data_IF_050973569966
#
_entry.id   IF_050973569966
#
_cell.length_a   1.000
_cell.length_b   1.000
_cell.length_c   1.000
_cell.angle_alpha   90.00
_cell.angle_beta   90.00
_cell.angle_gamma   90.00
#
_symmetry.space_group_name_H-M   'P 1'
#
loop_
_entity.id
_entity.type
_entity.pdbx_description
1 polymer ?
#
# COMPACT_ATOMS: atom_id res chain seq x y z
N UNK A 1 4.75 11.91 20.45
CA UNK A 1 5.15 11.33 20.36
C UNK A 1 6.57 11.90 20.80
N UNK A 2 7.29 10.82 21.04
CA UNK A 2 8.97 11.35 21.67
C UNK A 2 10.33 12.22 20.83
N UNK A 3 9.34 12.45 19.95
CA UNK A 3 10.58 13.32 18.75
C UNK A 3 10.20 14.59 18.19
N UNK A 4 8.88 15.22 18.96
CA UNK A 4 8.17 16.50 18.48
C UNK A 4 8.68 16.61 16.80
N UNK A 5 9.07 15.74 16.29
CA UNK A 5 9.73 15.97 14.74
C UNK A 5 8.83 15.10 13.57
N UNK A 6 7.92 15.75 12.73
CA UNK A 6 7.29 14.99 11.98
C UNK A 6 8.16 14.46 11.10
N UNK A 7 9.58 14.72 10.79
CA UNK A 7 10.83 14.59 9.85
C UNK A 7 11.11 13.29 10.64
N UNK A 8 11.87 13.17 11.69
CA UNK A 8 11.92 12.10 12.53
C UNK A 8 11.23 10.66 12.40
N UNK A 9 9.75 11.30 12.51
CA UNK A 9 8.64 10.10 12.52
C UNK A 9 8.78 9.62 11.12
N UNK A 10 8.49 9.74 10.19
CA UNK A 10 8.49 9.67 8.74
C UNK A 10 9.65 8.52 8.73
N UNK A 11 11.30 9.36 9.13
CA UNK A 11 12.02 8.61 8.96
C UNK A 11 12.41 7.15 10.03
N UNK A 12 11.77 7.27 11.41
CA UNK A 12 11.53 6.48 12.21
C UNK A 12 10.72 5.00 11.67
N UNK A 13 9.25 5.66 10.85
CA UNK A 13 8.44 4.54 10.69
C UNK A 13 8.81 3.80 9.48
N UNK A 14 9.66 4.60 9.04
CA UNK A 14 10.40 4.29 7.10
C UNK A 14 11.52 2.91 8.06
N UNK A 15 12.29 3.32 9.06
CA UNK A 15 13.45 2.26 9.28
C UNK A 15 12.34 1.04 9.94
N UNK A 16 11.98 1.69 11.21
CA UNK A 16 11.15 0.94 12.07
C UNK A 16 10.60 -0.42 11.56
N UNK A 17 9.62 0.06 10.33
CA UNK A 17 8.72 -1.15 9.44
C UNK A 17 9.85 -1.95 9.10
N UNK A 18 10.86 -1.29 8.05
CA UNK A 18 11.63 -2.09 7.91
C UNK A 18 12.44 -3.12 8.33
N UNK A 19 12.83 -2.75 9.69
CA UNK A 19 13.65 -3.47 10.70
C UNK A 19 12.43 -4.52 11.15
N UNK A 20 11.35 -4.23 11.42
CA UNK A 20 10.12 -5.23 12.24
C UNK A 20 9.89 -6.49 10.63
N UNK A 21 10.16 -5.78 9.46
CA UNK A 21 9.56 -6.89 8.26
C UNK A 21 10.76 -7.32 8.05
N UNK A 22 11.99 -7.60 8.32
CA UNK A 22 13.15 -8.29 8.41
C UNK A 22 13.16 -9.42 9.04
N UNK A 23 12.57 -8.57 10.85
CA UNK A 23 12.55 -10.06 11.71
C UNK A 23 11.61 -10.94 11.19
N UNK A 24 9.66 -10.48 10.97
CA UNK A 24 9.26 -11.45 10.87
C UNK A 24 9.82 -12.66 9.48
N UNK A 25 10.26 -11.61 8.87
CA UNK A 25 10.78 -12.39 7.49
C UNK A 25 11.48 -13.51 8.00
N UNK A 26 12.48 -13.36 8.99
CA UNK A 26 13.61 -14.43 9.48
C UNK A 26 13.00 -15.70 10.03
N UNK A 27 12.20 -14.76 10.65
CA UNK A 27 11.94 -15.73 12.03
C UNK A 27 10.17 -16.67 11.49
N UNK A 28 9.90 -15.99 10.68
CA UNK A 28 8.82 -16.02 10.34
C UNK A 28 8.25 -16.58 8.98
N UNK A 29 8.27 -15.74 8.17
CA UNK A 29 7.94 -16.10 6.35
C UNK A 29 8.83 -16.91 5.92
N UNK A 30 10.01 -16.84 6.23
CA UNK A 30 10.81 -17.54 5.56
C UNK A 30 10.66 -18.70 5.86
N UNK A 31 10.31 -19.74 7.11
CA UNK A 31 9.50 -20.83 6.98
C UNK A 31 8.49 -21.58 6.51
N UNK A 32 7.50 -20.16 6.05
CA UNK A 32 6.57 -20.66 5.29
C UNK A 32 6.54 -21.06 3.52
N UNK A 33 8.10 -20.28 3.31
CA UNK A 33 8.02 -20.62 1.79
C UNK A 33 8.42 -21.88 1.40
N UNK A 34 8.68 -23.08 1.95
CA UNK A 34 8.51 -24.42 1.85
C UNK A 34 6.81 -25.06 2.34
N UNK A 35 5.99 -24.33 2.78
CA UNK A 35 4.83 -24.74 2.79
C UNK A 35 3.76 -24.33 1.75
N UNK A 36 2.92 -25.20 2.07
CA UNK A 36 1.37 -24.78 1.10
C UNK A 36 1.08 -23.91 1.03
N UNK A 37 0.68 -23.32 -0.13
CA UNK A 37 -0.35 -22.45 -0.13
C UNK A 37 -1.37 -22.25 1.02
N UNK A 38 -1.66 -22.89 1.54
CA UNK A 38 -3.26 -22.71 2.56
C UNK A 38 -2.19 -22.66 3.92
N UNK A 39 -1.12 -23.09 4.53
CA UNK A 39 -0.77 -22.85 5.29
C UNK A 39 0.17 -21.42 5.56
N UNK A 40 0.73 -21.00 4.23
CA UNK A 40 0.84 -19.53 3.83
C UNK A 40 0.07 -18.46 4.35
N UNK A 41 -1.75 -18.81 3.98
CA UNK A 41 -2.45 -17.77 3.99
C UNK A 41 -2.72 -18.13 5.65
N UNK A 42 -2.87 -19.16 5.83
CA UNK A 42 -3.28 -19.07 7.56
C UNK A 42 -2.30 -18.29 8.10
N UNK A 43 -1.10 -18.84 8.33
CA UNK A 43 -0.08 -18.37 9.24
C UNK A 43 0.21 -17.04 8.58
N UNK A 44 0.11 -16.21 7.58
CA UNK A 44 -0.03 -14.39 7.59
C UNK A 44 -1.19 -13.75 8.04
N UNK A 45 -2.13 -14.47 8.22
CA UNK A 45 -3.47 -14.35 9.00
C UNK A 45 -3.38 -14.20 10.22
N UNK A 46 -3.43 -15.19 10.42
CA UNK A 46 -2.83 -15.34 12.21
C UNK A 46 -1.68 -14.51 12.58
N UNK A 47 -0.88 -13.99 11.76
CA UNK A 47 0.62 -13.14 12.05
C UNK A 47 0.04 -11.66 12.27
N UNK A 48 -1.29 -11.63 11.31
CA UNK A 48 -1.61 -10.37 11.34
C UNK A 48 -2.41 -9.63 12.51
N UNK A 49 -3.48 -10.87 13.15
CA UNK A 49 -4.07 -10.76 14.12
C UNK A 49 -2.96 -10.40 15.66
N UNK A 50 -2.10 -11.43 15.11
CA UNK A 50 -1.18 -11.26 16.57
C UNK A 50 -0.67 -9.93 16.80
N UNK A 51 -0.18 -9.53 15.25
CA UNK A 51 0.56 -7.87 15.59
C UNK A 51 -0.57 -6.85 15.75
N UNK A 52 -1.44 -6.95 15.51
CA UNK A 52 -2.84 -5.90 15.81
C UNK A 52 -3.26 -6.15 17.44
N UNK A 53 -3.40 -7.12 17.78
CA UNK A 53 -3.16 -7.24 19.11
C UNK A 53 -2.16 -6.57 20.20
N UNK A 54 -0.65 -7.10 19.45
CA UNK A 54 0.84 -7.09 20.33
C UNK A 54 0.87 -5.30 20.23
N UNK A 55 0.19 -4.73 19.26
CA UNK A 55 0.74 -3.48 18.64
C UNK A 55 -0.70 -2.43 20.00
N UNK A 56 -2.22 -3.38 19.95
CA UNK A 56 -3.02 -2.71 20.92
C UNK A 56 -2.19 -2.71 22.12
N UNK A 57 -2.28 -4.45 22.87
CA UNK A 57 -1.34 -4.36 24.23
C UNK A 57 -0.50 -3.29 24.76
N UNK A 58 0.39 -3.19 23.60
CA UNK A 58 2.09 -2.04 23.76
C UNK A 58 1.33 -0.61 23.56
N UNK A 59 0.30 -0.12 23.09
CA UNK A 59 0.34 1.10 22.59
C UNK A 59 -1.12 1.42 22.87
N UNK A 60 -2.13 0.47 22.84
CA UNK A 60 -3.32 1.03 23.69
C UNK A 60 -4.46 1.15 22.51
N UNK A 61 -5.78 1.13 22.85
CA UNK A 61 -6.36 0.99 21.69
C UNK A 61 -6.87 2.24 21.00
N UNK A 62 -6.40 3.34 21.92
CA UNK A 62 -7.10 4.92 21.41
C UNK A 62 -6.26 5.19 20.42
N UNK A 63 -6.96 6.26 19.07
CA UNK A 63 -6.16 6.55 18.52
C UNK A 63 -5.24 7.78 18.28
N UNK A 64 -4.01 7.61 17.80
CA UNK A 64 -2.91 8.48 17.57
C UNK A 64 -2.84 9.47 16.60
N UNK A 65 -2.66 10.81 17.06
CA UNK A 65 -2.99 11.85 16.13
C UNK A 65 -1.30 12.81 15.95
N UNK A 66 -1.11 12.16 14.33
CA UNK A 66 0.19 13.30 14.39
C UNK A 66 0.01 14.56 13.67
N UNK A 67 0.73 15.48 14.21
CA UNK A 67 0.56 17.02 14.44
C UNK A 67 1.85 17.00 12.54
N UNK A 68 0.77 17.61 11.64
CA UNK A 68 1.40 18.00 10.46
C UNK A 68 2.25 18.89 10.89
N UNK A 69 3.44 19.53 10.53
CA UNK A 69 4.29 20.60 10.77
C UNK A 69 3.61 21.85 9.71
N UNK A 70 4.21 22.99 10.55
CA UNK A 70 4.03 24.41 10.03
C UNK A 70 4.21 24.70 8.84
N UNK A 71 5.32 23.94 8.03
CA UNK A 71 5.75 24.26 6.87
C UNK A 71 4.73 23.58 5.54
N UNK A 72 4.00 22.27 6.13
CA UNK A 72 3.05 21.83 5.39
C UNK A 72 1.44 21.66 5.45
N UNK A 73 1.32 23.22 6.74
CA UNK A 73 -0.21 23.32 6.94
C UNK A 73 -0.46 24.31 6.51
N UNK A 74 -1.54 24.14 5.24
CA UNK A 74 -2.10 25.57 5.08
C UNK A 74 -2.92 24.88 3.83
N UNK A 75 -3.47 26.05 2.93
CA UNK A 75 -3.63 25.34 1.26
C UNK A 75 -3.30 26.44 0.49
N UNK A 76 -2.70 26.29 -0.97
CA UNK A 76 -2.04 26.58 -1.41
C UNK A 76 -3.80 27.07 -2.70
N UNK A 77 -4.22 28.32 -3.64
CA UNK A 77 -4.72 28.10 -4.75
C UNK A 77 -4.37 27.90 -5.90
N UNK A 78 -4.94 26.43 -6.70
CA UNK A 78 -4.41 25.79 -7.50
C UNK A 78 -5.26 26.32 -9.15
N UNK A 79 -4.91 26.26 -10.00
CA UNK A 79 -5.80 26.83 -11.26
C UNK A 79 -7.24 26.47 -10.91
N UNK A 80 -7.95 27.66 -11.31
CA UNK A 80 -9.52 27.93 -11.09
C UNK A 80 -10.32 28.34 -9.90
N UNK A 81 -9.36 28.93 -8.91
CA UNK A 81 -9.08 28.83 -7.61
C UNK A 81 -10.01 27.58 -6.41
N UNK A 82 -9.48 26.89 -7.29
CA UNK A 82 -9.58 25.30 -6.30
C UNK A 82 -8.40 25.35 -5.31
N UNK A 83 -9.01 25.80 -3.70
CA UNK A 83 -8.51 25.45 -2.71
C UNK A 83 -7.58 23.84 -2.75
N UNK A 84 -6.72 23.88 -2.25
CA UNK A 84 -5.61 22.50 -2.15
C UNK A 84 -4.85 22.38 -0.77
N UNK A 85 -4.94 21.39 0.00
CA UNK A 85 -4.10 20.88 0.99
C UNK A 85 -2.44 21.27 0.86
N UNK A 86 -1.45 21.64 1.38
CA UNK A 86 -0.02 21.40 0.49
C UNK A 86 0.43 20.05 1.22
N UNK A 87 -0.04 19.41 2.34
CA UNK A 87 0.31 17.96 2.94
C UNK A 87 -0.28 16.91 1.78
N UNK A 88 -1.48 17.25 0.98
CA UNK A 88 -2.06 16.23 -0.10
C UNK A 88 -0.97 16.37 -1.15
N UNK A 89 -0.61 17.63 -1.60
CA UNK A 89 0.69 18.01 -2.52
C UNK A 89 2.07 16.94 -2.22
N UNK A 90 2.15 17.54 -1.16
CA UNK A 90 3.77 16.34 -0.30
C UNK A 90 3.38 14.97 -0.48
N UNK A 91 2.07 14.43 -0.12
CA UNK A 91 2.09 13.48 -0.57
C UNK A 91 2.27 12.53 -1.72
N UNK A 92 1.58 13.01 -2.44
CA UNK A 92 1.30 12.97 -4.20
C UNK A 92 3.11 12.88 -4.76
N UNK A 93 3.81 14.33 -4.78
CA UNK A 93 5.40 14.63 -4.53
C UNK A 93 6.03 12.93 -3.99
N UNK A 94 6.23 12.55 -2.89
CA UNK A 94 6.63 11.62 -2.50
C UNK A 94 6.36 10.47 -2.74
N UNK A 95 5.06 10.22 -3.49
CA UNK A 95 4.44 8.82 -3.93
C UNK A 95 5.30 8.73 -5.30
N UNK A 96 5.14 9.62 -5.72
CA UNK A 96 5.64 9.82 -7.13
C UNK A 96 7.08 9.72 -7.30
N UNK A 97 7.80 10.07 -6.59
CA UNK A 97 9.36 9.83 -6.08
C UNK A 97 9.53 8.22 -5.57
N UNK A 98 8.83 7.84 -4.75
CA UNK A 98 9.17 6.46 -4.58
C UNK A 98 8.72 5.47 -5.71
N UNK A 99 7.65 5.65 -6.51
CA UNK A 99 7.38 5.04 -7.52
C UNK A 99 8.14 5.07 -8.40
N UNK A 100 9.22 6.26 -9.10
CA UNK A 100 10.02 6.47 -9.65
C UNK A 100 11.70 5.63 -9.29
N UNK A 101 11.92 6.03 -7.69
CA UNK A 101 13.21 5.06 -7.35
C UNK A 101 12.82 3.95 -7.27
N UNK A 102 11.41 3.31 -6.79
CA UNK A 102 11.46 1.53 -7.11
C UNK A 102 11.56 1.42 -8.50
N UNK A 103 10.89 1.70 -9.40
CA UNK A 103 11.33 2.04 -11.01
C UNK A 103 12.44 1.63 -11.37
N UNK A 104 13.42 2.81 -10.90
CA UNK A 104 15.41 2.83 -11.13
C UNK A 104 15.48 2.06 -10.55
N UNK A 105 15.51 1.29 -8.97
CA UNK A 105 15.93 0.08 -8.62
C UNK A 105 15.65 -0.96 -9.09
N UNK A 106 14.11 -1.18 -9.75
CA UNK A 106 13.97 -3.03 -10.29
C UNK A 106 14.88 -2.55 -11.78
N UNK A 107 14.67 -1.68 -12.86
CA UNK A 107 14.83 -1.45 -13.51
C UNK A 107 16.52 -1.46 -14.11
N UNK A 108 17.17 -0.48 -13.04
CA UNK A 108 18.49 -0.20 -13.37
C UNK A 108 19.64 -0.89 -12.81
N UNK A 109 19.14 -1.75 -11.48
CA UNK A 109 20.28 -1.92 -10.49
C UNK A 109 20.42 -3.65 -10.56
N UNK A 110 21.30 -4.03 -10.02
CA UNK A 110 21.86 -5.66 -10.35
C UNK A 110 21.03 -6.09 -9.14
N UNK A 111 20.38 -5.32 -7.82
CA UNK A 111 19.21 -6.03 -6.87
C UNK A 111 18.32 -5.97 -8.04
N UNK A 112 17.30 -5.32 -8.66
CA UNK A 112 16.31 -5.57 -9.73
C UNK A 112 16.46 -6.68 -10.61
N UNK A 113 18.03 -6.60 -11.35
CA UNK A 113 18.29 -7.84 -12.11
C UNK A 113 17.70 -9.42 -11.44
N UNK A 114 18.79 -9.45 -9.97
CA UNK A 114 18.10 -10.29 -9.20
C UNK A 114 16.62 -10.70 -8.85
N UNK A 115 15.98 -9.88 -8.65
CA UNK A 115 14.84 -9.88 -8.12
C UNK A 115 13.99 -10.35 -9.38
N UNK A 116 14.02 -9.72 -10.50
CA UNK A 116 13.60 -10.51 -11.72
C UNK A 116 13.71 -11.76 -12.16
N UNK A 117 15.17 -12.09 -12.29
CA UNK A 117 15.17 -13.37 -12.62
C UNK A 117 14.77 -14.50 -11.52
N UNK A 118 14.88 -13.98 -10.30
CA UNK A 118 14.21 -15.27 -9.27
C UNK A 118 13.09 -15.24 -9.32
N UNK A 119 12.05 -13.90 -9.98
CA UNK A 119 10.75 -14.62 -10.36
C UNK A 119 10.67 -15.35 -11.27
N UNK A 120 11.26 -15.54 -12.08
CA UNK A 120 11.10 -16.27 -13.51
C UNK A 120 11.54 -17.80 -12.92
N UNK A 121 13.03 -18.01 -12.51
CA UNK A 121 13.72 -19.20 -11.82
C UNK A 121 14.28 -19.04 -10.52
N UNK A 122 14.07 -19.86 -9.43
CA UNK A 122 14.56 -19.65 -8.66
C UNK A 122 15.56 -20.34 -8.23
N UNK A 123 15.32 -21.89 -8.83
CA UNK A 123 16.27 -22.95 -8.76
C UNK A 123 17.67 -22.49 -9.76
N UNK A 124 17.47 -22.23 -10.78
CA UNK A 124 18.52 -21.43 -11.37
C UNK A 124 19.70 -20.65 -11.26
N UNK A 125 18.38 -19.45 -10.24
CA UNK A 125 19.42 -18.06 -9.61
C UNK A 125 20.10 -18.91 -8.54
N UNK A 126 19.39 -19.97 -7.78
CA UNK A 126 20.38 -20.28 -6.96
C UNK A 126 21.88 -21.03 -7.20
N UNK A 127 21.77 -21.77 -7.94
CA UNK A 127 22.50 -22.44 -8.88
C UNK A 127 23.67 -21.87 -8.90
N UNK A 128 23.60 -20.33 -9.63
CA UNK A 128 24.50 -19.22 -10.60
C UNK A 128 25.07 -18.43 -9.03
N UNK A 129 24.65 -19.23 -7.99
CA UNK A 129 25.33 -18.55 -6.28
C UNK A 129 24.88 -17.16 -5.75
N UNK A 130 23.54 -17.16 -6.12
CA UNK A 130 22.53 -16.11 -5.75
C UNK A 130 22.16 -16.47 -4.97
N UNK A 131 22.10 -15.50 -3.42
CA UNK A 131 21.28 -16.56 -1.79
C UNK A 131 19.94 -15.26 -2.39
N UNK A 132 18.89 -16.97 -2.28
CA UNK A 132 17.72 -16.37 -2.95
C UNK A 132 16.83 -15.43 -1.28
N UNK A 133 17.13 -16.32 -0.23
CA UNK A 133 16.91 -16.21 1.08
C UNK A 133 16.90 -14.64 1.59
N UNK A 134 18.39 -14.24 1.25
CA UNK A 134 19.24 -12.24 1.21
C UNK A 134 18.10 -11.76 0.38
N UNK A 135 17.76 -12.15 -0.87
CA UNK A 135 17.01 -11.19 -1.86
C UNK A 135 15.57 -11.70 -1.37
N UNK A 136 15.34 -12.17 -0.78
CA UNK A 136 13.91 -12.05 -0.09
C UNK A 136 13.70 -11.16 0.97
N UNK A 137 14.09 -11.36 1.97
CA UNK A 137 14.68 -10.59 3.39
C UNK A 137 14.87 -9.16 2.77
N UNK A 138 15.68 -8.33 1.78
CA UNK A 138 15.64 -7.22 1.26
C UNK A 138 14.48 -6.78 0.44
N UNK A 139 13.68 -7.78 0.03
CA UNK A 139 12.83 -6.94 -0.88
C UNK A 139 11.34 -6.79 0.07
N UNK A 140 11.22 -8.37 1.14
CA UNK A 140 10.74 -7.23 2.14
C UNK A 140 10.66 -6.37 3.17
N UNK A 141 11.85 -6.16 3.05
CA UNK A 141 12.44 -5.02 4.06
C UNK A 141 12.37 -3.99 3.46
N UNK A 142 12.22 -3.98 2.24
CA UNK A 142 11.49 -2.78 1.19
C UNK A 142 10.40 -2.45 1.43
N UNK A 143 9.74 -3.47 1.43
CA UNK A 143 8.24 -3.65 0.95
C UNK A 143 7.75 -2.70 2.33
N UNK A 144 8.00 -3.47 3.55
CA UNK A 144 7.63 -3.12 4.98
C UNK A 144 7.85 -1.80 5.22
N UNK A 145 9.18 -1.35 4.66
CA UNK A 145 9.24 -0.10 4.99
C UNK A 145 8.54 0.93 4.22
N UNK A 146 8.30 1.08 2.95
CA UNK A 146 7.77 1.18 2.37
C UNK A 146 5.99 1.61 3.02
N UNK A 147 5.76 0.58 2.64
CA UNK A 147 4.33 0.53 4.25
C UNK A 147 4.39 1.22 5.09
N UNK A 148 5.27 1.29 6.36
CA UNK A 148 5.46 1.65 7.39
C UNK A 148 5.64 3.56 7.55
N UNK A 149 5.97 3.99 6.47
CA UNK A 149 6.31 5.39 5.35
C UNK A 149 4.92 5.63 4.83
N UNK A 150 4.16 5.18 4.29
CA UNK A 150 2.60 5.02 3.77
C UNK A 150 2.07 4.97 4.76
N UNK A 151 1.86 4.40 6.17
CA UNK A 151 0.94 4.66 7.03
C UNK A 151 1.04 5.67 8.02
N UNK A 152 2.41 5.96 8.22
CA UNK A 152 3.18 7.59 9.05
C UNK A 152 2.37 8.90 8.15
N UNK A 153 2.38 8.84 6.53
CA UNK A 153 1.90 9.91 6.00
C UNK A 153 0.21 9.47 5.63
N UNK A 154 -0.59 8.75 6.54
CA UNK A 154 -2.10 8.89 6.23
C UNK A 154 -2.35 8.69 7.15
N UNK A 155 -1.79 8.41 8.59
CA UNK A 155 -2.11 8.42 9.77
C UNK A 155 -2.01 10.01 10.22
N UNK A 156 -1.20 11.13 9.50
CA UNK A 156 -1.31 12.50 9.70
C UNK A 156 -2.35 13.33 8.91
N UNK A 157 -3.31 12.71 8.19
CA UNK A 157 -4.80 12.83 7.77
C UNK A 157 -5.71 12.30 8.33
N UNK A 158 -5.46 11.28 9.09
CA UNK A 158 -6.81 10.61 9.26
C UNK A 158 -6.51 10.40 11.38
N UNK A 159 -5.52 9.71 11.15
CA UNK A 159 -5.53 8.83 12.64
C UNK A 159 -4.78 7.17 12.66
N UNK A 160 -3.87 7.51 13.28
CA UNK A 160 -2.46 6.33 13.84
C UNK A 160 -3.75 5.14 14.78
N UNK A 161 -4.15 4.16 14.25
CA UNK A 161 -5.85 3.34 14.77
C UNK A 161 -4.92 2.06 14.76
N UNK A 162 -5.03 0.86 15.42
CA UNK A 162 -4.89 -0.39 14.90
C UNK A 162 -5.55 -0.70 14.24
N UNK A 163 -5.23 -1.83 13.28
CA UNK A 163 -5.85 -2.26 12.05
C UNK A 163 -6.41 -1.24 10.82
N UNK A 164 -5.72 -0.12 10.92
CA UNK A 164 -5.66 0.71 10.09
C UNK A 164 -5.18 0.33 8.77
N UNK A 165 -4.30 -0.69 8.58
CA UNK A 165 -3.96 -1.48 7.60
C UNK A 165 -4.62 -2.70 6.77
N UNK A 166 -5.41 -3.05 7.49
CA UNK A 166 -6.39 -4.30 6.67
C UNK A 166 -7.08 -3.56 5.51
N UNK A 167 -7.86 -2.11 5.06
CA UNK A 167 -8.57 -1.81 4.24
C UNK A 167 -7.83 -1.83 3.37
N UNK A 168 -6.34 -1.14 3.41
CA UNK A 168 -5.31 -0.86 2.39
C UNK A 168 -4.74 -2.30 1.78
N UNK A 169 -4.31 -3.17 2.85
CA UNK A 169 -4.55 -4.77 1.99
C UNK A 169 -5.09 -5.56 0.98
N UNK A 170 -6.67 -4.76 1.37
CA UNK A 170 -7.51 -5.16 0.30
C UNK A 170 -7.24 -4.54 -0.81
N UNK A 171 -7.00 -3.29 -0.55
CA UNK A 171 -6.77 -2.09 -1.80
C UNK A 171 -5.13 -2.88 -2.69
N UNK A 172 -4.52 -2.92 -2.09
CA UNK A 172 -3.18 -3.48 -2.42
C UNK A 172 -2.98 -4.62 -3.24
N UNK A 173 -3.86 -5.55 -2.66
CA UNK A 173 -3.91 -6.77 -3.52
C UNK A 173 -5.27 -6.61 -4.64
N UNK A 174 -6.31 -5.56 -4.77
CA UNK A 174 -6.93 -5.38 -5.98
C UNK A 174 -6.04 -4.71 -7.08
N UNK A 175 -5.34 -3.51 -6.40
CA UNK A 175 -4.41 -3.05 -7.39
C UNK A 175 -3.20 -4.13 -8.31
N UNK A 176 -2.45 -5.26 -7.81
CA UNK A 176 -1.45 -6.09 -7.84
C UNK A 176 -2.68 -6.74 -8.81
N UNK A 177 -3.77 -7.28 -8.14
CA UNK A 177 -4.52 -8.22 -9.70
C UNK A 177 -4.59 -7.17 -10.92
N UNK A 178 -5.03 -6.02 -10.59
CA UNK A 178 -5.31 -5.59 -11.67
C UNK A 178 -4.37 -4.81 -12.74
N UNK A 179 -3.33 -4.92 -11.74
CA UNK A 179 -2.11 -4.32 -12.84
C UNK A 179 -1.21 -5.62 -13.27
N UNK A 180 -1.31 -7.09 -13.13
CA UNK A 180 -0.78 -8.30 -13.44
C UNK A 180 0.49 -8.37 -12.39
N UNK A 181 -0.03 -9.61 -11.76
CA UNK A 181 0.87 -10.31 -10.83
C UNK A 181 2.40 -10.12 -11.64
N UNK A 182 3.24 -9.78 -10.55
CA UNK A 182 5.05 -9.50 -10.70
C UNK A 182 5.29 -7.98 -11.94
N UNK A 183 4.49 -7.56 -12.18
CA UNK A 183 4.59 -6.40 -13.26
C UNK A 183 4.43 -4.80 -12.47
N UNK A 184 5.64 -4.49 -11.92
CA UNK A 184 5.35 -2.87 -11.48
C UNK A 184 4.72 -1.67 -11.68
N UNK A 185 5.30 -1.88 -13.70
CA UNK A 185 4.18 -0.96 -14.21
C UNK A 185 2.77 -1.32 -13.81
N UNK A 186 2.36 -2.23 -14.33
CA UNK A 186 1.20 -2.63 -13.79
C UNK A 186 0.85 -2.05 -12.41
N UNK A 187 1.25 -2.62 -11.24
CA UNK A 187 1.07 -2.21 -9.95
C UNK A 187 1.14 -0.40 -9.53
N UNK A 188 1.71 0.17 -10.31
CA UNK A 188 1.76 1.37 -10.34
C UNK A 188 0.71 2.14 -10.83
N UNK A 189 0.68 1.52 -12.65
CA UNK A 189 -1.19 2.19 -12.99
C UNK A 189 -2.35 1.80 -12.62
N UNK A 190 -2.25 0.42 -12.01
CA UNK A 190 -3.00 -0.14 -11.05
C UNK A 190 -3.68 0.63 -9.90
N UNK A 191 -2.56 1.11 -9.39
CA UNK A 191 -2.85 1.61 -8.29
C UNK A 191 -3.30 3.26 -8.62
N UNK A 192 -3.24 3.99 -9.37
CA UNK A 192 -3.39 5.35 -9.53
C UNK A 192 -5.01 5.10 -10.23
N UNK A 193 -5.32 3.68 -10.96
CA UNK A 193 -6.73 3.80 -12.05
C UNK A 193 -7.75 2.92 -10.31
N UNK A 194 -7.20 2.61 -9.58
CA UNK A 194 -7.96 2.21 -8.33
C UNK A 194 -8.22 3.36 -6.92
N UNK A 195 -7.45 4.29 -7.16
CA UNK A 195 -7.37 5.66 -6.27
C UNK A 195 -7.95 6.39 -7.20
N UNK A 196 -8.40 6.51 -8.79
CA UNK A 196 -8.99 7.65 -9.06
C UNK A 196 -10.71 7.21 -9.25
N UNK A 197 -10.78 5.78 -8.91
CA UNK A 197 -12.27 5.20 -9.51
C UNK A 197 -12.71 5.32 -7.88
N UNK A 198 -11.90 5.10 -6.82
CA UNK A 198 -12.07 5.07 -5.43
C UNK A 198 -12.53 6.62 -5.26
N UNK A 199 -12.08 7.17 -5.88
CA UNK A 199 -12.13 8.82 -5.49
C UNK A 199 -13.57 9.61 -5.93
N UNK A 200 -13.13 8.99 -7.44
CA UNK A 200 -14.71 9.74 -8.38
C UNK A 200 -15.91 8.58 -7.50
N UNK A 201 -16.17 7.22 -7.47
CA UNK A 201 -17.02 6.64 -6.22
C UNK A 201 -17.51 7.42 -5.22
N UNK A 202 -16.54 7.54 -4.34
CA UNK A 202 -17.24 8.13 -3.29
C UNK A 202 -17.36 9.47 -3.01
N UNK A 203 -17.12 10.16 -3.96
CA UNK A 203 -17.34 12.05 -4.46
C UNK A 203 -18.37 11.84 -5.00
N UNK A 204 -18.65 11.47 -6.26
CA UNK A 204 -19.64 11.42 -6.99
C UNK A 204 -20.52 11.06 -7.20
N UNK A 205 -20.79 9.58 -6.48
CA UNK A 205 -22.11 8.88 -6.60
C UNK A 205 -23.28 9.41 -5.44
N UNK A 206 -22.36 10.11 -4.61
CA UNK A 206 -23.65 10.41 -3.57
C UNK A 206 -24.47 12.11 -3.84
N UNK A 207 -23.28 12.57 -4.55
CA UNK A 207 -23.59 13.96 -5.35
C UNK A 207 -25.14 13.46 -6.60
N UNK A 208 -24.66 12.43 -6.80
CA UNK A 208 -25.64 12.15 -8.41
C UNK A 208 -26.72 11.32 -7.52
N UNK A 209 -26.65 10.59 -6.28
CA UNK A 209 -27.63 9.87 -6.10
C UNK A 209 -28.40 11.33 -5.14
N UNK A 210 -27.86 12.28 -4.49
CA UNK A 210 -28.90 13.34 -3.86
C UNK A 210 -29.99 13.88 -4.97
N UNK A 211 -29.83 13.55 -5.94
CA UNK A 211 -31.03 13.90 -7.09
C UNK A 211 -32.19 13.15 -7.02
N UNK A 212 -31.94 12.07 -6.66
CA UNK A 212 -33.01 10.75 -6.42
C UNK A 212 -33.73 10.51 -4.90
N UNK A 213 -32.57 11.17 -4.18
CA UNK A 213 -32.90 10.46 -2.73
C UNK A 213 -32.58 11.45 -1.61
N UNK A 214 -33.42 11.57 -0.19
CA UNK A 214 -32.61 12.41 0.87
C UNK A 214 -31.29 12.26 0.81
N UNK A 215 -30.57 12.96 1.28
CA UNK A 215 -29.58 13.43 1.37
C UNK A 215 -28.46 12.63 2.55
N UNK A 216 -28.95 12.34 3.63
CA UNK A 216 -28.55 11.04 4.58
C UNK A 216 -28.51 9.75 3.63
N UNK A 217 -29.49 9.24 2.88
CA UNK A 217 -29.53 8.38 2.49
C UNK A 217 -28.93 7.92 1.08
N UNK A 218 -28.33 9.22 0.27
CA UNK A 218 -27.81 9.04 -0.86
C UNK A 218 -26.41 9.60 -0.44
N UNK A 219 -25.90 9.64 0.76
CA UNK A 219 -24.62 9.56 1.17
C UNK A 219 -23.80 8.08 1.90
N UNK A 220 -24.81 7.60 2.35
CA UNK A 220 -24.49 6.51 2.84
C UNK A 220 -24.63 5.44 1.82
N UNK A 221 -25.31 5.25 0.86
CA UNK A 221 -25.50 4.54 -0.37
C UNK A 221 -24.04 4.43 -1.60
N UNK A 222 -24.81 5.92 -1.28
CA UNK A 222 -23.21 6.51 -2.48
C UNK A 222 -22.05 6.19 -2.02
N UNK A 223 -21.56 5.79 -0.38
CA UNK A 223 -20.31 5.70 -0.23
C UNK A 223 -19.92 4.25 -0.57
N UNK A 224 -21.00 3.65 -0.26
CA UNK A 224 -21.02 1.89 -0.61
C UNK A 224 -21.15 1.60 -1.82
N UNK A 225 -21.79 2.01 -2.34
CA UNK A 225 -21.53 2.02 -4.00
C UNK A 225 -20.35 2.61 -4.49
N UNK A 226 -19.74 3.38 -4.07
CA UNK A 226 -18.22 3.87 -4.12
C UNK A 226 -17.29 2.89 -4.10
N UNK A 227 -17.55 2.59 -3.34
CA UNK A 227 -16.35 1.14 -2.55
C UNK A 227 -16.33 -0.22 -3.37
N UNK A 228 -17.86 -0.20 -3.67
CA UNK A 228 -17.99 -1.47 -4.63
C UNK A 228 -17.77 -0.99 -5.36
N UNK A 229 -17.45 -0.07 -6.33
CA UNK A 229 -16.49 0.13 -7.96
C UNK A 229 -15.54 -0.41 -7.91
N UNK A 230 -14.76 -0.16 -6.94
CA UNK A 230 -13.29 -0.80 -7.31
C UNK A 230 -12.76 -2.46 -7.70
N UNK A 231 -14.20 -3.22 -7.16
CA UNK A 231 -14.42 -4.78 -7.25
C UNK A 231 -14.85 -5.01 -8.43
N UNK A 232 -15.86 -4.08 -8.84
CA UNK A 232 -16.39 -4.14 -10.21
C UNK A 232 -15.60 -3.54 -11.16
N UNK A 233 -14.79 -2.99 -11.40
CA UNK A 233 -13.56 -2.48 -12.36
C UNK A 233 -12.47 -3.61 -12.07
N UNK A 234 -12.34 -4.40 -11.12
CA UNK A 234 -11.17 -5.68 -10.98
C UNK A 234 -12.07 -6.32 -12.09
N UNK A 235 -13.27 -6.67 -11.67
CA UNK A 235 -13.89 -8.05 -12.18
C UNK A 235 -13.67 -7.82 -14.01
N UNK A 236 -14.19 -6.76 -14.15
CA UNK A 236 -14.11 -6.08 -15.96
C UNK A 236 -13.17 -6.26 -16.50
N UNK A 237 -11.77 -5.61 -15.75
CA UNK A 237 -10.49 -6.49 -16.20
C UNK A 237 -10.15 -7.97 -16.19
N UNK A 238 -10.68 -8.42 -15.19
CA UNK A 238 -10.45 -9.68 -15.11
C UNK A 238 -10.70 -10.96 -17.01
N UNK A 239 -11.87 -10.23 -16.75
CA UNK A 239 -13.09 -10.63 -18.28
C UNK A 239 -12.19 -10.27 -18.85
N UNK A 240 -11.82 -9.38 -19.01
CA UNK A 240 -11.45 -8.89 -19.94
C UNK A 240 -9.74 -9.13 -20.67
N UNK A 241 -9.02 -9.52 -19.68
CA UNK A 241 -7.62 -9.53 -19.72
C UNK A 241 -7.17 -10.48 -18.03
N UNK A 242 -7.30 -11.70 -17.91
CA UNK A 242 -7.58 -12.30 -16.88
C UNK A 242 -6.08 -12.30 -16.25
N UNK A 243 -4.90 -12.07 -16.92
CA UNK A 243 -3.57 -11.85 -16.43
C UNK A 243 -3.48 -9.98 -15.79
N UNK A 244 -4.29 -9.63 -16.22
CA UNK A 244 -4.39 -8.17 -15.37
C UNK A 244 -3.66 -7.54 -16.53
N UNK A 245 -3.79 -5.80 -16.71
CA UNK A 245 -3.33 -5.03 -17.54
C UNK A 245 -2.19 -5.09 -17.72
N UNK A 246 -1.01 -5.49 -17.21
CA UNK A 246 0.82 -5.69 -17.94
C UNK A 246 0.75 -7.32 -16.97
N UNK A 247 0.43 -7.92 -16.75
CA UNK A 247 0.68 -9.44 -16.74
C UNK A 247 1.06 -10.41 -17.83
N UNK A 248 2.60 -11.00 -17.63
CA UNK A 248 2.99 -11.72 -18.73
C UNK A 248 1.61 -13.21 -19.00
N UNK A 249 1.41 -13.14 -20.20
CA UNK A 249 0.63 -14.45 -20.40
C UNK A 249 1.79 -15.34 -20.31
#
# INVERSE_FOLDING_TARGET
GLTGSFWLALLGSLIGAAIAGVLIEIIIIRRLYRRDHLDQVLATFALILLLSEGVRWIFGAFPLYLNIPNILNGSIPLFFEIIYSKYRLFIILIGLLIAIGLYLLITKTRLGIRIRAGQNDRQMISALGVDISKLYTIVFAIGAGLAGLAGAMIGAIQSVEVGMGEPILILAFVVIVIGGIGSIKGAFIGSILVGVTDTIGRVFLPNLLKVFMEPANATSMGSSIGSMLIYILMALILIMKPSGLFGKN
#
